data_IF_512472393291
#
_entry.id   IF_512472393291
#
_cell.length_a   1.000
_cell.length_b   1.000
_cell.length_c   1.000
_cell.angle_alpha   90.00
_cell.angle_beta   90.00
_cell.angle_gamma   90.00
#
_symmetry.space_group_name_H-M   'P 1'
#
loop_
_entity.id
_entity.type
_entity.pdbx_description
1 polymer ?
#
# COMPACT_ATOMS: atom_id res chain seq x y z
N UNK A 1 -4.02 12.57 -8.90
CA UNK A 1 -5.03 12.32 -8.25
C UNK A 1 -5.94 13.02 -7.60
N UNK A 2 -7.39 12.26 -7.47
CA UNK A 2 -8.48 12.89 -6.39
C UNK A 2 -9.07 12.07 -4.87
N UNK A 3 -8.99 12.31 -4.09
CA UNK A 3 -9.27 11.63 -3.03
C UNK A 3 -10.51 11.33 -2.97
N UNK A 4 -10.88 9.89 -3.05
CA UNK A 4 -11.98 9.39 -3.07
C UNK A 4 -12.62 8.74 -4.50
N UNK A 5 -11.93 8.98 -5.28
CA UNK A 5 -12.26 9.07 -6.55
C UNK A 5 -11.38 7.22 -7.46
N UNK A 6 -12.63 6.64 -7.42
CA UNK A 6 -12.18 5.13 -8.00
C UNK A 6 -11.63 5.54 -9.45
N UNK A 7 -10.69 4.05 -10.02
CA UNK A 7 -9.54 4.15 -10.99
C UNK A 7 -9.83 2.75 -11.23
N UNK A 8 -9.51 2.34 -12.47
CA UNK A 8 -9.39 1.24 -13.01
C UNK A 8 -7.78 1.07 -13.13
N UNK A 9 -7.20 -0.17 -13.59
CA UNK A 9 -5.75 -0.53 -13.80
C UNK A 9 -5.46 0.22 -14.33
N UNK A 10 -6.18 0.38 -15.73
CA UNK A 10 -5.44 1.14 -16.75
C UNK A 10 -5.46 2.61 -16.82
N UNK A 11 -6.18 3.15 -15.77
CA UNK A 11 -5.87 5.01 -15.49
C UNK A 11 -5.25 4.57 -14.70
N UNK A 12 -4.91 3.76 -13.60
CA UNK A 12 -3.29 3.89 -12.57
C UNK A 12 -2.11 3.26 -13.61
N UNK A 13 -2.36 2.81 -14.35
CA UNK A 13 -0.89 2.69 -15.21
C UNK A 13 -0.95 3.75 -16.07
N UNK A 14 -1.67 4.54 -16.73
CA UNK A 14 -1.86 5.78 -17.68
C UNK A 14 -0.78 6.94 -16.63
N UNK A 15 -1.71 6.87 -15.18
CA UNK A 15 -1.25 8.15 -14.66
C UNK A 15 0.30 7.71 -14.15
N UNK A 16 0.70 6.45 -13.64
CA UNK A 16 1.91 5.97 -13.21
C UNK A 16 2.58 5.81 -14.17
N UNK A 17 2.61 5.99 -15.67
CA UNK A 17 3.37 5.50 -16.56
C UNK A 17 4.19 3.91 -16.54
N UNK A 18 3.00 3.23 -15.97
CA UNK A 18 3.36 2.02 -15.72
C UNK A 18 2.64 0.47 -16.18
N UNK A 19 3.45 -0.13 -16.29
CA UNK A 19 2.22 -1.58 -16.30
C UNK A 19 2.46 -2.77 -14.80
N UNK A 20 1.21 -3.21 -14.42
CA UNK A 20 1.27 -4.02 -13.56
C UNK A 20 1.35 -5.58 -14.23
N UNK A 21 1.07 -5.49 -15.45
CA UNK A 21 1.39 -6.88 -16.37
C UNK A 21 -0.57 -7.62 -16.18
N UNK A 22 -0.20 -9.13 -15.79
CA UNK A 22 -1.51 -9.73 -15.74
C UNK A 22 -2.70 -9.09 -14.87
N UNK A 23 -1.53 -8.56 -13.14
CA UNK A 23 -2.53 -8.90 -12.06
C UNK A 23 -1.67 -7.58 -10.75
N UNK A 24 -2.71 -6.47 -10.12
CA UNK A 24 -1.87 -6.00 -9.49
C UNK A 24 -1.79 -6.51 -8.54
N UNK A 25 0.11 -6.14 -7.37
CA UNK A 25 0.25 -7.05 -6.25
C UNK A 25 0.20 -6.07 -5.38
N UNK A 26 -0.05 -6.21 -4.38
CA UNK A 26 -0.54 -5.69 -3.34
C UNK A 26 0.66 -4.24 -2.46
N UNK A 27 1.57 -4.94 -2.94
CA UNK A 27 2.87 -3.75 -3.08
C UNK A 27 3.52 -3.84 -3.98
N UNK A 28 3.63 -2.56 -4.75
CA UNK A 28 4.30 -2.40 -5.96
C UNK A 28 5.19 -1.65 -6.23
N UNK A 29 6.91 -1.45 -6.15
CA UNK A 29 7.83 -0.23 -5.84
C UNK A 29 8.41 0.02 -7.60
N UNK A 30 8.19 1.30 -7.66
CA UNK A 30 8.50 1.87 -8.42
C UNK A 30 9.89 3.02 -8.59
N UNK A 31 9.63 4.02 -9.82
CA UNK A 31 10.95 4.71 -9.82
C UNK A 31 10.80 6.02 -10.59
N UNK A 32 10.40 7.28 -9.97
CA UNK A 32 10.52 8.54 -10.77
C UNK A 32 11.39 8.29 -11.78
N UNK A 33 10.96 9.19 -13.15
CA UNK A 33 12.18 10.28 -13.85
C UNK A 33 13.53 10.59 -13.39
N UNK A 34 13.58 11.57 -12.34
CA UNK A 34 14.74 11.94 -11.59
C UNK A 34 15.19 10.46 -10.39
N UNK A 35 14.75 9.23 -10.56
CA UNK A 35 15.28 8.36 -10.32
C UNK A 35 14.55 7.98 -8.55
N UNK A 36 14.27 8.80 -8.20
CA UNK A 36 13.37 8.73 -6.66
C UNK A 36 12.37 7.29 -6.89
N UNK A 37 12.51 7.01 -5.73
CA UNK A 37 11.54 5.43 -5.41
C UNK A 37 10.25 6.13 -5.02
N UNK A 38 9.29 5.16 -5.27
CA UNK A 38 7.47 5.38 -4.76
C UNK A 38 7.11 4.02 -4.59
N UNK A 39 6.07 3.70 -3.98
CA UNK A 39 5.20 2.99 -3.96
C UNK A 39 4.23 3.24 -4.55
N UNK A 40 3.18 1.96 -4.61
CA UNK A 40 1.76 1.70 -4.91
C UNK A 40 1.48 0.75 -4.18
N UNK A 41 0.74 1.34 -3.29
CA UNK A 41 -0.17 0.18 -2.05
C UNK A 41 -1.49 -0.18 -2.56
N UNK A 42 -2.02 -1.21 -2.69
CA UNK A 42 -3.29 -1.82 -2.92
C UNK A 42 -3.69 -2.80 -1.86
N UNK A 43 -4.96 -2.52 -1.48
CA UNK A 43 -5.66 -2.83 -0.11
C UNK A 43 -7.09 -3.69 -0.54
N UNK A 44 -7.44 -4.50 -0.27
CA UNK A 44 -8.98 -5.10 -0.70
C UNK A 44 -9.61 -4.91 0.98
N UNK A 45 -11.02 -4.80 0.68
CA UNK A 45 -11.57 -5.25 2.05
C UNK A 45 -11.76 -5.93 3.16
N UNK A 46 -11.79 -7.28 2.40
CA UNK A 46 -11.59 -8.59 2.94
C UNK A 46 -10.55 -8.55 3.67
N UNK A 47 -10.06 -8.03 5.04
CA UNK A 47 -9.32 -7.91 5.88
C UNK A 47 -9.96 -7.78 7.03
N UNK A 48 -9.15 -8.24 8.65
CA UNK A 48 -9.85 -8.30 9.33
C UNK A 48 -10.47 -7.09 10.07
N UNK A 49 -10.75 -6.04 9.77
CA UNK A 49 -11.04 -4.80 10.20
C UNK A 49 -11.79 -3.63 9.70
N UNK A 50 -13.39 -4.74 9.75
CA UNK A 50 -14.38 -3.61 10.49
C UNK A 50 -14.43 -2.74 12.01
N UNK A 51 -14.10 -1.54 11.65
CA UNK A 51 -14.38 -0.78 12.64
C UNK A 51 -13.63 0.73 12.68
N UNK A 52 -14.33 1.43 12.32
CA UNK A 52 -13.85 3.04 12.64
C UNK A 52 -12.68 3.37 11.34
N UNK A 53 -12.63 4.36 10.10
CA UNK A 53 -11.92 5.26 10.01
C UNK A 53 -11.43 6.34 10.80
N UNK A 54 -11.11 6.04 12.38
CA UNK A 54 -10.78 6.66 12.90
C UNK A 54 -9.59 7.20 12.47
N UNK A 55 -9.23 8.41 12.69
CA UNK A 55 -8.63 9.60 12.00
C UNK A 55 -7.31 9.30 10.86
N UNK A 56 -6.29 8.85 11.89
CA UNK A 56 -5.01 8.61 11.75
C UNK A 56 -3.82 7.10 11.78
N UNK A 57 -4.64 6.24 11.32
CA UNK A 57 -4.05 4.66 11.00
C UNK A 57 -4.81 3.86 10.72
N UNK A 58 -4.06 2.73 9.99
CA UNK A 58 -4.66 1.05 9.48
C UNK A 58 -3.36 0.55 9.56
N UNK A 59 -3.77 -1.31 9.62
CA UNK A 59 -2.93 -1.79 9.23
C UNK A 59 -2.35 -2.47 8.38
N UNK A 60 -1.38 -2.86 7.55
CA UNK A 60 -1.18 -3.88 6.25
C UNK A 60 -0.44 -4.93 6.59
N UNK A 61 -0.65 -6.39 5.79
CA UNK A 61 0.11 -7.50 6.32
C UNK A 61 0.68 -7.69 4.84
N UNK A 62 2.09 -7.93 5.33
CA UNK A 62 3.17 -7.66 4.18
C UNK A 62 3.02 -8.52 2.74
N UNK A 63 3.99 -8.78 1.85
CA UNK A 63 3.79 -9.48 0.35
C UNK A 63 4.23 -11.13 1.41
N UNK A 64 3.17 -11.95 0.90
CA UNK A 64 3.29 -13.45 1.14
C UNK A 64 2.48 -14.19 1.98
N UNK A 65 1.33 -14.99 1.36
CA UNK A 65 0.25 -15.78 1.95
C UNK A 65 0.69 -17.34 2.54
N UNK A 66 -0.09 -17.16 3.46
CA UNK A 66 0.04 -19.02 3.58
C UNK A 66 1.32 -19.50 3.58
N UNK A 67 2.42 -18.79 4.74
CA UNK A 67 3.93 -19.02 4.94
C UNK A 67 4.44 -18.04 5.59
N UNK A 68 5.65 -18.58 6.34
CA UNK A 68 6.31 -17.58 6.94
C UNK A 68 7.19 -16.27 5.65
N UNK A 69 6.64 -15.36 5.70
CA UNK A 69 6.91 -14.05 5.03
C UNK A 69 8.25 -13.78 5.25
N UNK A 70 8.95 -13.61 3.41
CA UNK A 70 10.29 -13.21 3.70
C UNK A 70 10.56 -11.71 3.33
N UNK A 71 11.65 -11.39 3.38
CA UNK A 71 12.10 -10.21 3.18
C UNK A 71 12.01 -9.83 1.63
N UNK A 72 10.94 -10.15 1.14
CA UNK A 72 11.00 -9.50 -0.42
C UNK A 72 11.26 -8.08 -0.91
N UNK A 73 11.51 -7.81 -2.13
CA UNK A 73 12.06 -6.66 -2.37
C UNK A 73 11.01 -5.79 -2.31
N UNK A 74 9.80 -6.19 -1.70
CA UNK A 74 8.11 -5.36 -1.86
C UNK A 74 8.19 -5.38 -0.33
N UNK A 75 8.28 -6.07 0.80
CA UNK A 75 7.96 -5.80 2.30
C UNK A 75 9.33 -4.95 2.45
N UNK A 76 10.73 -4.91 2.29
CA UNK A 76 11.47 -4.60 2.34
C UNK A 76 11.53 -2.76 1.94
N UNK A 77 10.60 -2.83 0.81
CA UNK A 77 10.33 -1.18 0.41
C UNK A 77 9.54 -0.32 2.15
N UNK A 78 8.57 -1.17 1.85
CA UNK A 78 7.57 -0.20 3.32
C UNK A 78 8.57 -0.26 4.66
N UNK A 79 9.26 -1.10 4.58
CA UNK A 79 10.24 -1.53 5.83
C UNK A 79 11.08 -0.04 5.75
N UNK A 80 11.74 -0.01 4.18
CA UNK A 80 12.81 1.31 4.31
C UNK A 80 12.04 2.65 4.13
N UNK A 81 10.93 2.67 3.32
CA UNK A 81 9.69 4.02 3.37
C UNK A 81 9.90 4.22 5.25
N UNK A 82 10.01 3.61 5.61
CA UNK A 82 9.58 4.05 7.20
C UNK A 82 10.51 5.89 7.85
N UNK A 83 11.89 5.06 6.96
CA UNK A 83 12.89 5.80 6.92
C UNK A 83 13.41 6.95 6.01
N UNK A 84 13.28 6.41 4.26
CA UNK A 84 13.60 7.76 3.75
C UNK A 84 12.64 8.20 3.34
N UNK A 85 11.37 8.38 3.87
CA UNK A 85 9.94 8.93 3.49
C UNK A 85 9.24 8.86 2.00
N UNK A 86 9.73 8.24 1.24
CA UNK A 86 9.45 7.66 0.25
C UNK A 86 7.37 7.94 -0.06
N UNK A 87 7.40 8.32 -0.82
CA UNK A 87 5.86 8.37 -1.14
C UNK A 87 5.39 6.93 -1.35
N UNK A 88 4.28 6.56 -0.99
CA UNK A 88 3.09 5.94 -0.85
C UNK A 88 1.73 6.16 -1.29
N UNK A 89 1.46 5.80 -2.49
CA UNK A 89 -0.03 5.92 -2.82
C UNK A 89 -0.87 4.70 -2.61
N UNK A 90 -1.97 5.03 -1.44
CA UNK A 90 -2.66 4.08 -1.51
C UNK A 90 -4.24 3.99 -1.79
N UNK A 91 -4.28 2.74 -2.75
CA UNK A 91 -5.11 2.20 -3.48
C UNK A 91 -6.37 1.46 -2.69
N UNK A 92 -7.30 1.53 -2.60
CA UNK A 92 -8.40 0.28 -2.16
C UNK A 92 -9.50 -0.39 -2.66
N UNK A 93 -9.78 -1.60 -2.69
CA UNK A 93 -10.87 -2.17 -3.27
C UNK A 93 -11.97 -2.37 -2.64
N UNK A 94 -12.82 -1.87 -2.65
CA UNK A 94 -14.55 -2.19 -1.73
C UNK A 94 -15.26 -2.18 -2.39
N UNK A 95 -15.80 -3.67 -2.29
CA UNK A 95 -17.04 -4.30 -3.31
C UNK A 95 -16.30 -4.58 -4.81
N UNK A 96 -16.62 -3.78 -5.79
CA UNK A 96 -16.24 -4.18 -7.53
C UNK A 96 -14.36 -4.33 -7.34
N UNK A 97 -14.16 -5.89 -8.21
CA UNK A 97 -13.02 -6.14 -8.49
C UNK A 97 -12.78 -5.34 -9.62
N UNK A 98 -11.87 -4.72 -9.57
CA UNK A 98 -11.09 -4.24 -10.82
C UNK A 98 -11.12 -2.67 -10.21
N UNK A 99 -11.57 -2.21 -9.20
CA UNK A 99 -11.82 -0.71 -9.25
C UNK A 99 -11.65 -0.49 -7.94
N UNK A 100 -10.56 0.58 -8.05
CA UNK A 100 -9.67 0.75 -6.86
C UNK A 100 -9.78 2.64 -6.55
N UNK A 101 -10.08 2.65 -5.02
CA UNK A 101 -10.72 3.64 -4.87
C UNK A 101 -9.14 4.14 -4.36
N UNK A 102 -8.46 5.93 -4.73
CA UNK A 102 -7.81 6.25 -4.11
C UNK A 102 -7.86 6.97 -2.42
N UNK A 103 -7.12 6.42 -2.03
CA UNK A 103 -7.04 6.71 -0.22
C UNK A 103 -6.08 7.49 0.57
N UNK A 104 -5.71 8.21 -0.78
CA UNK A 104 -4.39 9.26 -1.01
C UNK A 104 -3.17 8.87 -0.50
N UNK A 105 -2.03 9.69 -0.36
CA UNK A 105 -0.76 9.27 0.10
C UNK A 105 -0.85 8.88 1.64
N UNK A 106 -0.14 7.66 1.88
CA UNK A 106 0.32 6.83 3.43
C UNK A 106 1.92 7.06 3.29
N UNK A 107 1.92 7.14 4.88
CA UNK A 107 3.00 6.77 5.45
C UNK A 107 3.36 5.35 6.46
N UNK A 108 4.51 5.06 6.56
CA UNK A 108 4.69 4.04 7.53
C UNK A 108 5.04 4.15 9.16
N UNK A 109 4.51 4.48 9.81
CA UNK A 109 4.42 4.49 11.31
C UNK A 109 5.42 3.58 12.06
N UNK A 110 5.00 2.45 11.32
CA UNK A 110 6.06 1.19 12.61
C UNK A 110 5.77 0.07 11.60
N UNK A 111 6.62 -1.24 12.10
CA UNK A 111 6.40 -2.73 11.31
C UNK A 111 6.46 -3.50 12.37
N UNK A 112 6.01 -4.33 12.85
CA UNK A 112 6.38 -5.78 13.03
C UNK A 112 6.21 -6.79 12.41
N UNK A 113 7.23 -8.32 13.04
CA UNK A 113 7.17 -9.37 11.85
C UNK A 113 6.88 -10.42 13.47
N UNK A 114 5.22 -10.77 13.19
CA UNK A 114 4.84 -11.64 14.05
C UNK A 114 4.13 -12.66 13.80
N UNK A 115 3.60 -14.04 14.34
CA UNK A 115 3.52 -15.01 14.34
C UNK A 115 1.86 -14.78 14.04
N UNK A 116 0.93 -14.76 13.06
CA UNK A 116 -0.31 -14.62 12.67
C UNK A 116 -1.02 -15.83 11.93
N UNK A 117 -1.86 -16.23 12.19
CA UNK A 117 -2.82 -17.65 11.56
C UNK A 117 -1.21 -18.80 11.32
N UNK A 118 -0.24 -19.16 12.33
CA UNK A 118 0.70 -20.04 12.15
C UNK A 118 1.58 -19.80 11.42
N UNK A 119 2.09 -18.51 10.88
CA UNK A 119 2.80 -17.81 9.91
C UNK A 119 3.34 -16.44 9.99
N UNK A 120 4.77 -16.31 10.53
CA UNK A 120 5.43 -15.13 10.45
C UNK A 120 5.09 -14.07 9.49
N UNK A 121 4.41 -12.94 9.73
CA UNK A 121 4.09 -12.01 9.48
C UNK A 121 4.68 -11.11 9.36
N UNK A 122 4.93 -9.35 8.04
CA UNK A 122 5.23 -8.44 8.44
C UNK A 122 4.05 -7.77 8.36
N UNK A 123 3.65 -6.96 9.81
CA UNK A 123 2.44 -6.03 10.12
C UNK A 123 2.97 -4.71 9.92
N UNK A 124 2.72 -4.35 8.93
CA UNK A 124 2.89 -2.55 8.86
C UNK A 124 1.76 -1.66 9.33
N UNK A 125 1.57 -0.51 10.00
CA UNK A 125 1.23 0.19 10.95
C UNK A 125 1.38 1.65 9.65
N UNK A 126 0.16 1.62 9.25
CA UNK A 126 0.20 2.98 7.99
C UNK A 126 -0.16 4.19 8.64
N UNK A 127 -0.16 5.27 7.97
CA UNK A 127 -1.60 6.21 7.70
C UNK A 127 -1.48 7.57 6.72
N UNK A 128 -2.33 8.19 6.79
CA UNK A 128 -2.84 9.19 5.61
C UNK A 128 -1.54 10.54 6.03
N UNK A 129 -0.79 10.75 4.81
CA UNK A 129 0.16 11.45 5.53
C UNK A 129 -0.66 13.01 4.61
N UNK A 130 -0.77 13.88 5.90
CA UNK A 130 -1.39 15.10 5.54
C UNK A 130 -0.44 16.20 5.03
N UNK A 131 -0.56 16.43 3.81
CA UNK A 131 0.59 17.53 3.60
C UNK A 131 0.02 19.07 4.25
N UNK A 132 0.65 19.43 5.18
CA UNK A 132 0.30 20.82 6.26
C UNK A 132 0.73 21.83 4.68
N UNK A 133 -0.14 22.19 4.30
CA UNK A 133 0.29 23.56 3.56
C UNK A 133 0.34 24.43 3.49
N UNK A 134 1.62 24.72 4.62
CA UNK A 134 2.16 25.81 5.07
C UNK A 134 2.08 27.33 4.43
#
# INVERSE_FOLDING_TARGET
MTLNKEYTKEEIETIFSTNFGYGIKGITLRKYKNGNLYIILFSKENGPYSDEFGENAFYYDGEGVNKDQKLTAANKALIDAKDDHRLIYGFRQEGKKGIWRYIGTLKVLNYKYVSKNGHMTYVFKLENSYEIVS
#
